data_IF_723369954224
#
_entry.id   IF_723369954224
#
_cell.length_a   1.000
_cell.length_b   1.000
_cell.length_c   1.000
_cell.angle_alpha   90.00
_cell.angle_beta   90.00
_cell.angle_gamma   90.00
#
_symmetry.space_group_name_H-M   'P 1'
#
loop_
_entity.id
_entity.type
_entity.pdbx_description
1 polymer ?
#
# COMPACT_ATOMS: atom_id res chain seq x y z
N UNK A 1 12.68 -15.73 7.59
CA UNK A 1 11.43 -16.51 6.85
C UNK A 1 10.35 -15.97 5.88
N UNK A 2 9.58 -16.92 4.85
CA UNK A 2 9.29 -16.52 3.95
C UNK A 2 7.60 -16.90 5.16
N UNK A 3 6.78 -15.36 4.62
CA UNK A 3 5.63 -15.58 5.21
C UNK A 3 4.65 -15.66 4.07
N UNK A 4 3.12 -16.33 4.12
CA UNK A 4 2.52 -16.54 3.13
C UNK A 4 1.10 -15.46 2.85
N UNK A 5 1.07 -14.60 2.04
CA UNK A 5 0.30 -13.63 2.35
C UNK A 5 -0.84 -13.84 1.30
N UNK A 6 -2.15 -13.91 1.08
CA UNK A 6 -3.28 -13.96 1.19
C UNK A 6 -3.26 -12.48 -0.15
N UNK A 7 -2.94 -12.48 -1.32
CA UNK A 7 -3.38 -11.59 -1.90
C UNK A 7 -4.74 -11.09 -2.33
N UNK A 8 -4.78 -9.94 -2.47
CA UNK A 8 -6.21 -9.39 -2.33
C UNK A 8 -7.26 -10.05 -3.48
N UNK A 9 -6.57 -11.00 -4.37
CA UNK A 9 -7.29 -11.79 -5.10
C UNK A 9 -7.51 -13.67 -5.10
N UNK A 10 -6.94 -13.57 -3.88
CA UNK A 10 -7.18 -15.31 -2.77
C UNK A 10 -6.11 -15.92 -3.74
N UNK A 11 -4.96 -15.60 -4.26
CA UNK A 11 -3.77 -15.81 -4.38
C UNK A 11 -2.83 -16.54 -3.36
N UNK A 12 -1.91 -16.98 -3.75
CA UNK A 12 -0.47 -17.24 -2.39
C UNK A 12 0.53 -16.52 -3.33
N UNK A 13 0.95 -15.02 -2.56
CA UNK A 13 1.88 -14.69 -3.08
C UNK A 13 2.98 -14.65 -2.32
N UNK A 14 4.03 -14.81 -3.06
CA UNK A 14 5.24 -15.23 -1.52
C UNK A 14 6.15 -14.25 -1.69
N UNK A 15 5.95 -13.69 -0.16
CA UNK A 15 6.58 -12.82 0.29
C UNK A 15 8.36 -12.96 0.20
N UNK A 16 9.13 -12.25 0.02
CA UNK A 16 10.58 -12.43 -0.03
C UNK A 16 11.34 -11.19 1.36
N UNK A 17 10.70 -10.96 1.62
CA UNK A 17 11.08 -9.77 2.69
C UNK A 17 10.43 -8.56 2.96
N UNK A 18 10.92 -7.92 4.01
CA UNK A 18 9.83 -6.52 4.30
C UNK A 18 11.31 -5.65 4.56
N UNK A 19 11.15 -4.12 4.42
CA UNK A 19 11.69 -2.54 4.45
C UNK A 19 10.42 -1.94 5.42
N UNK A 20 11.15 -1.91 6.40
CA UNK A 20 10.83 -1.10 7.50
C UNK A 20 10.71 0.75 7.06
N UNK A 21 10.28 1.27 7.60
CA UNK A 21 9.50 2.92 7.69
C UNK A 21 10.34 3.52 6.19
N UNK A 22 9.41 2.62 5.31
CA UNK A 22 9.64 3.44 3.95
C UNK A 22 9.32 4.73 3.69
N UNK A 23 9.70 5.85 3.39
CA UNK A 23 8.96 6.82 3.65
C UNK A 23 8.27 7.55 1.81
N UNK A 24 6.98 7.82 1.99
CA UNK A 24 6.09 7.56 0.70
C UNK A 24 6.16 9.24 0.95
N UNK A 25 5.98 10.04 -0.26
CA UNK A 25 5.80 11.37 -0.64
C UNK A 25 4.38 11.53 -1.68
N UNK A 26 3.48 12.13 -1.43
CA UNK A 26 2.31 12.86 -1.84
C UNK A 26 1.78 14.15 -1.93
N UNK A 27 3.16 14.86 -2.63
CA UNK A 27 3.93 15.96 -3.08
C UNK A 27 4.22 16.51 -1.48
N UNK A 28 3.60 17.42 -0.54
CA UNK A 28 3.61 17.89 0.51
C UNK A 28 3.72 16.73 1.58
N UNK A 29 2.83 16.26 1.10
CA UNK A 29 2.31 15.04 2.24
C UNK A 29 3.37 13.98 2.46
N UNK A 30 4.40 13.65 3.62
CA UNK A 30 4.88 12.87 4.07
C UNK A 30 4.13 11.26 4.70
N UNK A 31 4.40 9.98 4.50
CA UNK A 31 3.94 9.20 5.26
C UNK A 31 5.00 8.08 5.34
N UNK A 32 4.90 7.18 6.37
CA UNK A 32 5.72 6.21 6.48
C UNK A 32 4.47 5.06 5.95
N UNK A 33 5.63 3.46 5.67
CA UNK A 33 4.88 2.01 5.45
C UNK A 33 6.16 1.34 6.05
N UNK A 34 5.88 0.09 6.31
CA UNK A 34 6.27 -0.86 6.47
C UNK A 34 6.10 -2.16 5.06
N UNK A 35 6.73 -2.61 4.15
CA UNK A 35 6.78 -2.59 2.54
C UNK A 35 7.04 -4.12 2.39
N UNK A 36 6.23 -4.92 2.29
CA UNK A 36 6.94 -6.37 1.78
C UNK A 36 6.44 -6.30 0.81
N UNK A 37 7.99 -7.02 0.35
CA UNK A 37 8.04 -7.48 -1.28
C UNK A 37 8.07 -9.15 -1.46
N UNK A 38 7.54 -8.91 -2.49
CA UNK A 38 7.25 -10.52 -3.46
C UNK A 38 8.18 -10.06 -4.63
N UNK A 39 8.38 -11.55 -4.71
CA UNK A 39 9.04 -11.62 -6.23
C UNK A 39 8.49 -11.90 -7.62
N UNK A 40 7.00 -11.98 -7.41
CA UNK A 40 6.09 -12.04 -8.64
C UNK A 40 4.51 -11.80 -8.14
N UNK A 41 4.40 -10.29 -8.16
CA UNK A 41 3.00 -9.79 -7.62
C UNK A 41 2.85 -9.05 -9.26
N UNK A 42 1.34 -8.85 -9.57
CA UNK A 42 0.78 -8.11 -10.66
C UNK A 42 0.61 -6.94 -10.53
N UNK A 43 1.36 -6.26 -9.93
CA UNK A 43 1.04 -4.74 -8.98
C UNK A 43 2.40 -4.17 -8.37
N UNK A 44 3.32 -3.27 -8.90
CA UNK A 44 4.19 -2.68 -8.67
C UNK A 44 4.08 -2.23 -6.97
N UNK A 45 2.93 -1.71 -5.91
CA UNK A 45 2.63 -1.57 -5.22
C UNK A 45 1.19 -1.61 -4.78
N UNK A 46 1.08 -1.94 -3.38
CA UNK A 46 -0.11 -2.02 -2.57
C UNK A 46 -0.19 -1.20 -1.02
N UNK A 47 -1.09 0.23 -1.20
CA UNK A 47 -1.48 0.89 0.23
C UNK A 47 -2.60 0.15 1.06
N UNK A 48 -2.31 -0.67 2.03
CA UNK A 48 -3.81 -1.02 2.43
C UNK A 48 -4.24 -0.62 3.33
N UNK A 49 -5.74 -1.19 3.87
CA UNK A 49 -5.99 -0.60 5.09
C UNK A 49 -5.44 -0.10 6.34
N UNK A 50 -4.62 -0.86 6.80
CA UNK A 50 -3.55 -0.31 7.81
C UNK A 50 -3.10 1.29 7.32
N UNK A 51 -1.89 1.11 6.29
CA UNK A 51 -1.76 2.30 5.79
C UNK A 51 -2.79 3.83 5.19
N UNK A 52 -4.00 3.01 4.79
CA UNK A 52 -4.90 4.15 4.68
C UNK A 52 -5.54 4.65 6.36
N UNK A 53 -5.85 3.48 7.27
CA UNK A 53 -6.07 4.17 8.49
C UNK A 53 -5.30 5.08 8.80
N UNK A 54 -4.27 4.45 9.48
CA UNK A 54 -2.85 5.63 9.91
C UNK A 54 -2.84 6.65 9.89
N UNK A 55 -3.06 7.01 7.76
CA UNK A 55 -2.84 8.96 7.42
C UNK A 55 -4.36 9.50 7.34
N UNK A 56 -5.40 8.64 7.75
CA UNK A 56 -6.82 9.29 7.49
C UNK A 56 -6.78 9.43 5.75
N UNK A 57 -6.41 8.62 5.54
CA UNK A 57 -6.58 8.49 3.97
C UNK A 57 -8.14 8.35 3.22
N UNK A 58 -8.60 9.41 2.69
CA UNK A 58 -9.52 9.15 2.26
C UNK A 58 -9.69 8.46 0.20
N UNK A 59 -10.27 7.91 0.02
CA UNK A 59 -10.35 7.64 -1.85
C UNK A 59 -11.67 7.96 -2.19
N UNK A 60 -11.49 8.81 -2.93
CA UNK A 60 -12.59 9.75 -4.02
C UNK A 60 -12.33 9.01 -5.41
N UNK A 61 -13.46 8.47 -5.69
CA UNK A 61 -14.09 8.30 -7.16
C UNK A 61 -14.93 10.08 -7.70
N UNK A 62 -14.41 10.50 -8.54
CA UNK A 62 -14.59 11.31 -9.46
C UNK A 62 -14.80 11.05 -11.02
N UNK A 63 -15.39 11.90 -11.55
CA UNK A 63 -15.60 11.44 -13.22
C UNK A 63 -14.76 11.61 -14.36
N UNK A 64 -13.55 11.77 -13.65
CA UNK A 64 -11.95 12.19 -13.98
C UNK A 64 -11.19 10.78 -13.68
N UNK A 65 -11.57 10.39 -12.31
CA UNK A 65 -10.56 9.54 -12.11
C UNK A 65 -10.62 8.90 -10.37
N UNK A 66 -9.81 8.56 -10.01
CA UNK A 66 -10.06 8.08 -8.68
C UNK A 66 -8.50 9.00 -8.23
N UNK A 67 -9.19 9.24 -6.63
CA UNK A 67 -8.12 9.80 -6.17
C UNK A 67 -7.80 9.76 -4.66
N UNK A 68 -6.62 10.40 -4.14
CA UNK A 68 -6.64 10.12 -2.68
C UNK A 68 -6.45 11.30 -2.40
N UNK A 69 -7.30 11.47 -1.27
CA UNK A 69 -7.19 12.59 0.01
C UNK A 69 -6.76 12.60 0.65
N UNK A 70 -5.80 13.36 1.50
CA UNK A 70 -4.90 13.08 3.19
C UNK A 70 -6.81 14.61 4.06
N UNK A 71 -7.33 14.18 5.17
CA UNK A 71 -7.70 14.93 5.80
C UNK A 71 -6.86 15.37 6.71
N UNK A 72 -7.00 16.75 6.88
CA UNK A 72 -6.41 17.52 7.84
C UNK A 72 -7.04 17.63 9.25
#
# INVERSE_FOLDING_TARGET
QTMAIADVNGGRGKLIGMVENVPLHCRTVKTLANMYVGSHIPYELILGRPWQKEYQVSIEERKDGTYVSFDE
#
